data_IF_518366701666
#
_entry.id   IF_518366701666
#
_cell.length_a   1.000
_cell.length_b   1.000
_cell.length_c   1.000
_cell.angle_alpha   90.00
_cell.angle_beta   90.00
_cell.angle_gamma   90.00
#
_symmetry.space_group_name_H-M   'P 1'
#
loop_
_entity.id
_entity.type
_entity.pdbx_description
1 polymer ?
#
# COMPACT_ATOMS: atom_id res chain seq x y z
N UNK A 1 30.52 24.79 -3.03
CA UNK A 1 29.96 25.72 -1.64
C UNK A 1 29.85 27.30 -2.09
N UNK A 2 31.36 27.54 -2.36
CA UNK A 2 31.14 29.22 -3.29
C UNK A 2 30.40 29.53 -4.43
N UNK A 3 30.70 28.74 -5.49
CA UNK A 3 29.79 28.94 -6.90
C UNK A 3 28.34 29.26 -6.62
N UNK A 4 27.48 28.34 -5.38
CA UNK A 4 26.29 28.25 -5.30
C UNK A 4 25.95 29.17 -4.52
N UNK A 5 26.31 29.76 -3.15
CA UNK A 5 26.47 30.80 -2.89
C UNK A 5 26.14 32.12 -4.11
N UNK A 6 27.33 32.66 -4.53
CA UNK A 6 27.35 33.51 -5.66
C UNK A 6 26.07 33.29 -6.91
N UNK A 7 25.90 32.62 -6.32
CA UNK A 7 24.42 32.12 -7.67
C UNK A 7 23.52 32.80 -6.88
N UNK A 8 22.88 31.97 -6.15
CA UNK A 8 22.08 32.54 -5.07
C UNK A 8 21.96 33.99 -4.72
N UNK A 9 22.99 34.43 -4.51
CA UNK A 9 23.19 36.38 -4.23
C UNK A 9 23.27 37.19 -5.52
N UNK A 10 23.29 36.45 -6.56
CA UNK A 10 23.05 36.34 -7.69
C UNK A 10 21.60 36.68 -8.25
N UNK A 11 20.72 35.63 -7.42
CA UNK A 11 19.04 35.83 -7.65
C UNK A 11 18.59 36.66 -6.70
N UNK A 12 18.86 37.19 -5.40
CA UNK A 12 18.19 38.15 -4.81
C UNK A 12 18.91 39.47 -5.33
N UNK A 13 19.67 39.97 -6.11
CA UNK A 13 20.20 41.26 -6.24
C UNK A 13 19.44 41.39 -7.62
N UNK A 14 19.45 40.32 -8.52
CA UNK A 14 18.27 40.56 -9.90
C UNK A 14 16.72 40.60 -9.21
N UNK A 15 16.44 39.75 -8.62
CA UNK A 15 15.40 40.16 -7.84
C UNK A 15 14.55 41.25 -7.34
N UNK A 16 15.49 42.24 -6.29
CA UNK A 16 15.53 42.90 -5.63
C UNK A 16 15.29 44.15 -6.97
N UNK A 17 16.23 44.59 -7.82
CA UNK A 17 16.81 44.91 -8.87
C UNK A 17 15.67 45.05 -9.88
N UNK A 18 14.88 44.09 -10.32
CA UNK A 18 13.62 43.81 -10.19
C UNK A 18 12.29 44.20 -9.81
N UNK A 19 12.53 44.96 -8.65
CA UNK A 19 10.95 45.31 -8.32
C UNK A 19 10.42 44.55 -7.30
N UNK A 20 10.97 43.20 -7.43
CA UNK A 20 9.62 41.75 -7.27
C UNK A 20 9.89 41.37 -6.06
N UNK A 21 10.93 42.06 -5.03
CA UNK A 21 11.05 41.68 -3.62
C UNK A 21 12.13 40.34 -4.24
N UNK A 22 12.40 39.44 -2.98
CA UNK A 22 13.56 38.82 -2.60
C UNK A 22 12.99 36.78 -3.24
N UNK A 23 13.97 36.28 -3.84
CA UNK A 23 13.06 34.96 -4.17
C UNK A 23 13.84 34.16 -2.91
N UNK A 24 12.68 33.07 -2.22
CA UNK A 24 13.35 32.38 -1.39
C UNK A 24 13.87 31.18 -1.80
N UNK A 25 14.94 30.57 -1.80
CA UNK A 25 15.67 29.85 -2.33
C UNK A 25 16.03 28.72 -1.27
N UNK A 26 15.22 27.34 -1.53
CA UNK A 26 14.82 26.47 -0.50
C UNK A 26 15.79 25.35 -1.04
N UNK A 27 17.12 24.53 0.13
CA UNK A 27 17.83 23.28 -0.22
C UNK A 27 17.13 22.22 0.29
N UNK A 28 17.60 21.11 -0.36
CA UNK A 28 16.83 20.34 -0.07
C UNK A 28 18.19 19.46 0.85
N UNK A 29 17.84 19.22 2.10
CA UNK A 29 18.98 18.95 3.25
C UNK A 29 17.90 18.43 4.39
N UNK A 30 19.53 17.52 5.07
CA UNK A 30 19.02 17.19 6.36
C UNK A 30 20.09 17.36 7.80
N UNK A 31 19.53 17.13 8.99
CA UNK A 31 20.24 17.15 10.46
C UNK A 31 22.14 17.72 9.86
N UNK A 32 22.52 16.33 8.91
CA UNK A 32 23.81 16.24 9.05
C UNK A 32 24.47 17.10 8.21
N UNK A 33 24.09 18.07 7.23
CA UNK A 33 24.29 18.53 6.41
C UNK A 33 23.92 20.13 6.51
N UNK A 34 23.17 20.10 7.17
CA UNK A 34 22.39 21.56 7.36
C UNK A 34 22.96 22.85 7.42
N UNK A 35 24.53 22.56 8.17
CA UNK A 35 25.53 23.69 8.06
C UNK A 35 25.99 23.83 6.66
N UNK A 36 26.38 22.74 6.09
CA UNK A 36 27.01 23.18 4.64
C UNK A 36 25.36 23.64 3.87
N UNK A 37 24.22 23.43 3.69
CA UNK A 37 23.52 23.98 3.08
C UNK A 37 23.54 25.49 3.55
N UNK A 38 23.58 26.53 5.03
CA UNK A 38 23.88 27.41 5.22
C UNK A 38 25.22 28.12 4.34
N UNK A 39 26.04 27.11 4.43
CA UNK A 39 27.27 27.84 3.60
C UNK A 39 27.52 27.91 2.02
N UNK A 40 26.36 27.30 1.70
CA UNK A 40 26.13 27.38 0.58
C UNK A 40 25.03 28.51 -0.24
N UNK A 41 24.54 28.82 0.92
CA UNK A 41 24.09 30.50 1.21
C UNK A 41 22.03 30.05 0.44
N UNK A 42 21.46 29.06 0.97
CA UNK A 42 20.16 28.88 1.31
C UNK A 42 19.55 29.54 1.86
N UNK A 43 18.05 29.86 1.88
CA UNK A 43 17.58 31.00 2.81
C UNK A 43 16.83 30.01 3.44
N UNK A 44 16.33 28.82 3.52
CA UNK A 44 15.87 28.21 3.99
C UNK A 44 16.17 26.34 3.82
N UNK A 45 15.85 25.45 4.50
CA UNK A 45 15.89 24.09 4.54
C UNK A 45 14.74 22.96 4.24
N UNK A 46 14.96 22.63 3.21
CA UNK A 46 13.65 21.64 3.05
C UNK A 46 13.60 19.92 3.08
N UNK A 47 12.98 19.34 2.45
CA UNK A 47 12.99 18.03 1.35
C UNK A 47 12.56 18.48 0.19
N UNK A 48 12.94 17.23 -0.49
CA UNK A 48 11.69 16.63 -1.23
C UNK A 48 10.57 15.44 -1.07
N UNK A 49 11.52 14.34 -0.10
CA UNK A 49 11.03 13.56 0.83
C UNK A 49 12.33 13.37 1.37
N UNK A 50 11.67 12.01 2.82
CA UNK A 50 12.66 11.67 3.42
C UNK A 50 12.73 10.24 3.84
N UNK A 51 12.24 9.79 2.43
CA UNK A 51 11.15 8.43 2.65
C UNK A 51 12.24 6.99 3.66
N UNK A 52 13.32 7.42 3.85
CA UNK A 52 14.41 6.56 4.48
C UNK A 52 14.78 6.73 6.00
N UNK A 53 13.73 7.87 6.44
CA UNK A 53 14.09 8.34 7.54
C UNK A 53 14.48 7.70 8.81
N UNK A 54 15.75 7.49 9.63
CA UNK A 54 16.02 6.63 10.66
C UNK A 54 15.79 5.33 10.14
N UNK A 55 15.55 4.59 9.38
CA UNK A 55 15.36 3.15 8.95
C UNK A 55 15.99 2.38 8.17
N UNK A 56 17.81 2.81 8.12
CA UNK A 56 18.51 2.42 7.27
C UNK A 56 18.74 0.94 7.35
N UNK A 57 19.04 0.76 6.06
CA UNK A 57 19.29 -1.15 6.35
C UNK A 57 17.82 -2.08 5.87
N UNK A 58 16.48 -1.26 6.24
CA UNK A 58 14.95 -2.46 5.88
C UNK A 58 14.83 -1.61 4.34
N UNK A 59 14.42 -2.63 3.58
CA UNK A 59 13.61 -2.31 2.69
C UNK A 59 11.92 -2.37 2.51
N UNK A 60 11.39 -3.02 4.19
CA UNK A 60 10.03 -2.23 4.11
C UNK A 60 9.71 -2.34 5.64
N UNK A 61 8.85 -1.11 5.67
CA UNK A 61 8.60 -0.44 6.42
C UNK A 61 7.42 0.11 6.64
N UNK A 62 6.62 0.33 7.93
CA UNK A 62 5.49 0.96 8.65
C UNK A 62 5.46 2.32 8.09
N UNK A 63 4.75 3.10 6.99
CA UNK A 63 4.44 4.71 6.66
C UNK A 63 4.68 5.21 7.85
N UNK A 64 4.16 4.89 9.03
CA UNK A 64 3.96 6.05 10.27
C UNK A 64 5.02 5.78 10.93
N UNK A 65 5.61 4.66 11.39
CA UNK A 65 7.09 5.22 11.74
C UNK A 65 7.92 5.73 11.08
N UNK A 66 8.14 6.11 9.69
CA UNK A 66 8.91 7.07 9.06
C UNK A 66 8.16 8.48 9.59
N UNK A 67 7.27 8.87 9.02
CA UNK A 67 6.98 9.81 9.51
C UNK A 67 6.53 10.28 10.28
N UNK A 68 6.57 10.00 11.82
CA UNK A 68 7.56 9.90 13.37
C UNK A 68 8.58 10.15 13.55
N UNK A 69 9.43 9.98 12.68
CA UNK A 69 11.13 9.50 12.80
C UNK A 69 11.50 11.05 12.32
N UNK A 70 10.62 11.27 11.16
CA UNK A 70 10.87 12.28 10.23
C UNK A 70 10.82 13.69 11.53
N UNK A 71 9.76 13.67 12.02
CA UNK A 71 9.58 14.81 13.11
C UNK A 71 10.41 15.04 13.84
N UNK A 72 10.60 13.69 14.91
CA UNK A 72 11.88 13.41 16.35
C UNK A 72 13.09 14.15 15.25
N UNK A 73 13.68 13.11 14.44
CA UNK A 73 14.98 13.08 14.46
C UNK A 73 15.15 14.36 13.49
N UNK A 74 14.78 14.97 12.13
CA UNK A 74 14.95 15.25 11.41
C UNK A 74 14.28 17.38 11.99
N UNK A 75 13.56 16.78 11.76
CA UNK A 75 12.39 18.63 11.72
C UNK A 75 12.53 19.05 13.17
N UNK A 76 12.45 18.23 14.42
CA UNK A 76 12.85 19.11 15.39
C UNK A 76 14.58 19.50 15.54
N UNK A 77 14.86 18.69 15.49
CA UNK A 77 16.37 18.67 15.55
C UNK A 77 17.20 20.09 14.35
N UNK A 78 16.72 20.06 13.18
CA UNK A 78 16.49 21.31 12.55
C UNK A 78 16.10 22.64 12.80
N UNK A 79 15.04 22.74 13.40
CA UNK A 79 14.56 23.83 14.05
C UNK A 79 15.23 24.44 15.43
N UNK A 80 15.42 23.31 15.80
CA UNK A 80 16.28 23.37 17.19
C UNK A 80 17.53 24.14 17.18
N UNK A 81 18.28 23.85 16.08
CA UNK A 81 19.37 24.14 15.61
C UNK A 81 19.52 25.77 14.79
N UNK A 82 18.46 26.26 14.76
CA UNK A 82 18.00 27.43 14.20
C UNK A 82 19.08 28.11 13.19
N UNK A 83 19.76 27.17 12.55
CA UNK A 83 20.28 28.01 11.51
C UNK A 83 19.70 28.36 10.33
N UNK A 84 18.93 28.46 9.86
CA UNK A 84 17.84 28.31 8.77
C UNK A 84 16.24 27.98 8.79
N UNK A 85 15.65 28.58 8.77
CA UNK A 85 14.07 28.04 8.40
C UNK A 85 14.07 27.09 7.62
N UNK A 86 12.84 25.79 8.30
CA UNK A 86 12.89 24.99 8.16
C UNK A 86 11.03 24.82 7.48
N UNK A 87 11.22 24.12 6.23
CA UNK A 87 10.01 24.00 5.40
C UNK A 87 9.46 22.58 5.33
N UNK A 88 9.05 22.28 6.16
CA UNK A 88 8.98 20.23 5.95
C UNK A 88 7.93 19.88 4.85
N UNK A 89 8.92 18.80 4.13
CA UNK A 89 8.02 17.94 3.32
C UNK A 89 7.21 16.91 4.08
N UNK A 90 5.54 16.85 3.86
CA UNK A 90 5.12 15.09 3.95
C UNK A 90 5.10 14.68 2.58
N UNK A 91 4.36 13.47 2.85
CA UNK A 91 3.96 12.48 1.56
C UNK A 91 3.13 11.93 1.87
N UNK A 92 2.46 11.19 1.10
CA UNK A 92 1.21 10.06 1.55
C UNK A 92 2.01 8.56 1.30
N UNK A 93 3.41 8.58 0.72
CA UNK A 93 4.01 6.83 0.40
C UNK A 93 5.27 7.57 -0.10
N UNK A 94 5.40 5.98 0.20
CA UNK A 94 7.11 5.74 -1.22
C UNK A 94 6.97 3.97 -1.39
N UNK A 95 6.62 3.97 -2.85
CA UNK A 95 7.11 2.44 -2.86
C UNK A 95 7.47 2.82 -4.66
N UNK A 96 8.58 2.30 -4.58
CA UNK A 96 9.40 2.60 -5.53
C UNK A 96 9.91 1.45 -6.84
N UNK A 97 8.96 0.58 -6.26
CA UNK A 97 8.70 -0.86 -7.50
C UNK A 97 8.70 -0.40 -8.67
N UNK A 98 7.82 0.42 -9.17
CA UNK A 98 7.61 0.60 -10.65
C UNK A 98 9.03 1.08 -11.18
N UNK A 99 9.77 1.35 -10.47
CA UNK A 99 11.21 1.71 -11.09
C UNK A 99 12.39 1.07 -10.61
N UNK A 100 12.13 0.39 -9.68
CA UNK A 100 13.52 -0.66 -9.21
C UNK A 100 13.29 -2.14 -8.53
N UNK A 101 11.95 -1.95 -9.03
CA UNK A 101 11.53 -3.77 -9.01
C UNK A 101 11.40 -4.45 -7.11
N UNK A 102 11.68 -5.92 -7.47
CA UNK A 102 11.36 -5.96 -6.06
C UNK A 102 12.70 -5.48 -4.52
N UNK A 103 13.62 -5.24 -5.28
CA UNK A 103 14.08 -4.40 -4.28
C UNK A 103 14.56 -3.09 -3.76
N UNK A 104 13.33 -2.87 -4.41
CA UNK A 104 12.74 -1.04 -3.90
C UNK A 104 12.85 -1.16 -2.74
N UNK A 105 12.79 -0.01 -1.98
CA UNK A 105 12.30 0.29 -0.66
C UNK A 105 10.94 0.67 -0.56
N UNK A 106 10.11 0.39 0.16
CA UNK A 106 9.06 0.40 0.20
C UNK A 106 7.91 0.60 2.38
N UNK A 107 7.20 2.00 1.98
CA UNK A 107 6.42 2.40 2.94
C UNK A 107 5.37 1.27 3.20
N UNK A 108 5.16 0.47 3.72
CA UNK A 108 4.10 -0.35 3.96
C UNK A 108 2.80 0.64 4.57
N UNK A 109 1.33 0.15 4.61
CA UNK A 109 0.35 0.84 5.64
C UNK A 109 0.16 2.24 5.10
N UNK A 110 0.36 2.96 3.94
CA UNK A 110 -0.05 3.72 3.62
C UNK A 110 -1.30 4.71 2.80
N UNK A 111 -2.14 4.62 4.18
CA UNK A 111 -3.17 4.75 4.11
C UNK A 111 -4.01 6.63 3.95
N UNK A 112 -4.56 6.99 3.85
CA UNK A 112 -5.12 8.00 3.60
C UNK A 112 -5.09 8.67 5.46
N UNK A 113 -5.50 7.78 6.23
CA UNK A 113 -5.23 7.93 7.60
C UNK A 113 -4.02 8.34 8.03
N UNK A 114 -3.33 7.44 7.56
CA UNK A 114 -1.26 7.28 8.23
C UNK A 114 -1.28 8.85 7.41
N UNK A 115 -1.34 9.33 6.01
CA UNK A 115 -1.19 10.26 5.89
C UNK A 115 -1.91 12.06 6.97
N UNK A 116 -3.27 11.12 6.92
CA UNK A 116 -3.46 12.35 7.90
C UNK A 116 -2.92 12.59 9.17
N UNK A 117 -2.04 11.67 10.16
CA UNK A 117 -1.43 11.76 11.15
C UNK A 117 0.03 12.33 10.31
N UNK A 118 0.54 11.79 9.69
CA UNK A 118 1.48 12.60 9.21
C UNK A 118 1.57 14.30 8.67
N UNK A 119 0.59 14.71 8.11
CA UNK A 119 0.32 15.81 8.09
C UNK A 119 -0.35 16.64 9.13
N UNK A 120 -1.33 16.34 10.43
CA UNK A 120 -0.79 16.71 11.77
C UNK A 120 0.58 16.90 12.52
N UNK A 121 1.20 15.70 12.24
CA UNK A 121 2.90 16.35 13.19
C UNK A 121 3.31 17.43 11.89
N UNK A 122 2.97 17.95 10.39
CA UNK A 122 3.24 18.82 9.93
C UNK A 122 2.90 19.99 10.81
N UNK A 123 1.89 20.34 10.90
CA UNK A 123 0.97 21.06 11.36
C UNK A 123 1.28 21.33 12.70
N UNK A 124 1.44 20.77 13.64
CA UNK A 124 2.01 20.91 14.93
C UNK A 124 3.72 21.27 14.89
N UNK A 125 4.29 20.55 14.16
CA UNK A 125 5.66 21.15 13.61
C UNK A 125 6.08 22.95 13.68
N UNK A 126 4.57 23.37 12.47
CA UNK A 126 4.55 24.44 12.57
C UNK A 126 4.09 25.60 13.36
N UNK A 127 2.78 24.74 13.94
CA UNK A 127 2.32 25.72 15.02
C UNK A 127 3.14 25.83 16.28
N UNK A 128 3.84 24.98 16.86
CA UNK A 128 4.79 24.79 18.14
C UNK A 128 6.63 25.53 17.75
N UNK A 129 6.85 25.62 16.94
CA UNK A 129 8.71 25.65 16.55
C UNK A 129 7.92 27.37 15.86
N UNK A 130 7.47 28.08 15.39
CA UNK A 130 8.03 29.54 14.65
C UNK A 130 8.07 29.52 13.27
N UNK A 131 8.49 28.24 12.82
CA UNK A 131 8.52 28.12 11.31
C UNK A 131 8.14 28.45 10.81
N UNK A 132 8.14 28.59 9.28
CA UNK A 132 7.25 29.02 8.22
C UNK A 132 5.90 28.59 8.15
N UNK A 133 4.82 29.28 7.90
CA UNK A 133 3.75 28.23 7.76
C UNK A 133 3.41 27.66 6.37
N UNK A 134 4.55 26.71 5.62
CA UNK A 134 4.28 26.25 4.39
C UNK A 134 4.70 24.70 5.26
N UNK A 135 3.85 23.88 4.63
CA UNK A 135 3.80 22.35 4.25
C UNK A 135 3.83 22.24 3.16
N UNK A 136 4.97 21.09 2.32
CA UNK A 136 4.94 20.99 1.40
C UNK A 136 4.37 19.58 1.20
N UNK A 137 3.69 18.68 0.07
CA UNK A 137 3.09 17.51 -0.26
C UNK A 137 3.96 17.38 -1.40
N UNK A 138 4.76 16.02 -0.93
CA UNK A 138 5.28 15.52 -1.77
C UNK A 138 4.59 14.05 -2.23
N UNK A 139 4.14 13.78 -3.36
CA UNK A 139 4.00 14.77 -4.59
C UNK A 139 2.31 14.66 -4.91
N UNK A 140 2.04 15.35 -5.93
CA UNK A 140 0.83 15.52 -6.53
C UNK A 140 0.39 13.86 -6.89
N UNK A 141 1.76 13.73 -8.15
CA UNK A 141 1.33 12.54 -8.86
C UNK A 141 2.67 11.68 -9.51
N UNK A 142 3.41 11.34 -8.46
CA UNK A 142 5.01 10.85 -8.57
C UNK A 142 4.42 9.20 -8.30
N UNK A 143 3.83 8.33 -9.25
CA UNK A 143 3.23 7.13 -8.86
C UNK A 143 4.40 6.31 -9.41
N UNK A 144 5.93 6.98 -10.06
CA UNK A 144 6.96 5.55 -9.95
C UNK A 144 7.43 5.53 -8.94
N UNK A 145 7.70 6.38 -7.92
CA UNK A 145 8.14 6.70 -6.19
C UNK A 145 6.62 6.06 -5.53
N UNK A 146 5.94 5.80 -5.62
CA UNK A 146 4.71 5.44 -5.14
C UNK A 146 4.10 6.43 -3.96
N UNK A 147 4.62 8.16 -4.30
CA UNK A 147 3.98 9.49 -3.62
C UNK A 147 3.46 10.00 -4.15
N UNK A 148 2.43 9.52 -4.17
CA UNK A 148 0.81 10.32 -4.86
C UNK A 148 -0.40 10.69 -3.82
N UNK A 149 -1.15 11.78 -4.41
CA UNK A 149 -2.09 12.48 -3.35
C UNK A 149 -3.24 12.34 -4.28
N UNK A 150 -2.63 12.69 -5.61
CA UNK A 150 -4.10 13.17 -6.87
C UNK A 150 -4.88 11.70 -7.08
N UNK A 151 -6.50 12.40 -6.93
CA UNK A 151 -7.49 11.08 -6.58
C UNK A 151 -6.83 9.86 -7.60
N UNK A 152 -6.80 8.85 -6.93
CA UNK A 152 -6.62 7.73 -7.78
C UNK A 152 -7.38 6.45 -7.14
N UNK A 153 -7.14 5.24 -7.96
CA UNK A 153 -8.12 4.17 -7.84
C UNK A 153 -7.74 3.73 -6.46
N UNK A 154 -7.17 3.62 -5.57
CA UNK A 154 -6.89 2.52 -4.50
C UNK A 154 -7.11 3.73 -3.17
N UNK A 155 -7.32 4.91 -2.96
CA UNK A 155 -8.08 5.92 -2.27
C UNK A 155 -9.12 6.61 -2.48
N UNK A 156 -9.51 6.79 -3.69
CA UNK A 156 -10.53 8.42 -4.11
C UNK A 156 -9.70 9.22 -4.17
N UNK A 157 -10.85 10.36 -3.46
CA UNK A 157 -10.49 10.81 -2.43
C UNK A 157 -9.45 11.51 -1.18
N UNK A 158 -9.35 10.39 -0.44
CA UNK A 158 -9.30 9.89 0.41
C UNK A 158 -7.83 10.74 0.80
N UNK A 159 -6.77 11.19 0.21
CA UNK A 159 -5.58 11.43 1.05
C UNK A 159 -5.84 13.41 0.83
N UNK A 160 -6.61 13.90 0.12
CA UNK A 160 -7.00 15.23 -0.30
C UNK A 160 -8.00 15.68 1.07
N UNK A 161 -9.23 14.53 1.37
CA UNK A 161 -9.80 14.72 2.51
C UNK A 161 -8.80 14.51 3.38
N UNK A 162 -8.12 14.18 3.52
CA UNK A 162 -7.22 13.65 4.97
C UNK A 162 -6.53 15.31 4.71
N UNK A 163 -5.88 16.34 4.02
CA UNK A 163 -5.31 17.45 4.08
C UNK A 163 -6.59 18.17 4.42
N UNK A 164 -7.83 18.57 4.04
CA UNK A 164 -9.21 18.95 4.52
C UNK A 164 -9.05 18.66 5.70
N UNK A 165 -9.37 18.34 6.47
CA UNK A 165 -9.46 17.68 7.80
C UNK A 165 -8.45 18.47 8.73
N UNK A 166 -7.49 18.22 8.24
CA UNK A 166 -6.04 19.00 8.93
C UNK A 166 -6.07 20.32 9.08
N UNK A 167 -6.45 20.70 7.65
CA UNK A 167 -5.96 22.49 7.22
C UNK A 167 -6.89 23.10 7.07
N UNK A 168 -8.04 22.51 7.04
CA UNK A 168 -9.24 23.44 6.67
C UNK A 168 -10.18 22.44 7.76
N UNK A 169 -10.24 22.51 8.43
CA UNK A 169 -11.64 21.85 9.36
C UNK A 169 -12.46 22.25 9.38
N UNK A 170 -12.91 23.82 9.12
CA UNK A 170 -14.12 24.16 9.13
C UNK A 170 -14.55 24.10 7.94
N UNK A 171 -14.34 23.59 6.79
CA UNK A 171 -14.94 23.50 5.63
C UNK A 171 -15.98 22.86 5.09
N UNK A 172 -17.04 22.83 5.33
CA UNK A 172 -18.09 22.06 5.33
C UNK A 172 -18.10 21.16 4.30
N UNK A 173 -19.33 20.82 3.59
CA UNK A 173 -18.95 19.71 2.61
C UNK A 173 -18.83 20.06 1.02
N UNK A 174 -17.80 18.87 0.30
CA UNK A 174 -17.65 19.04 -0.73
C UNK A 174 -18.22 18.11 -1.59
N UNK A 175 -18.03 18.40 -3.09
CA UNK A 175 -18.09 17.36 -4.28
C UNK A 175 -16.83 17.40 -4.97
N UNK A 176 -17.35 15.44 -4.84
CA UNK A 176 -16.22 14.89 -5.78
C UNK A 176 -16.15 14.68 -7.17
N UNK A 177 -15.54 15.29 -7.94
CA UNK A 177 -15.90 15.52 -9.80
C UNK A 177 -14.41 14.33 -9.78
N UNK A 178 -14.81 13.59 -10.74
CA UNK A 178 -13.61 12.39 -11.18
C UNK A 178 -14.08 12.83 -12.87
N UNK A 179 -13.19 11.83 -13.68
CA UNK A 179 -12.94 12.52 -15.22
C UNK A 179 -14.32 12.01 -15.87
N UNK A 180 -15.07 11.00 -15.15
CA UNK A 180 -16.50 10.50 -15.73
C UNK A 180 -17.39 11.53 -15.49
N UNK A 181 -17.41 12.46 -14.83
CA UNK A 181 -18.39 13.20 -14.21
C UNK A 181 -18.45 14.86 -15.27
N UNK A 182 -17.36 14.78 -15.81
CA UNK A 182 -17.22 15.34 -16.99
C UNK A 182 -16.87 15.05 -18.25
N UNK A 183 -17.38 13.78 -18.43
CA UNK A 183 -17.67 12.91 -19.89
C UNK A 183 -16.35 12.51 -20.78
N UNK A 184 -15.16 12.24 -19.24
CA UNK A 184 -14.26 11.64 -19.82
C UNK A 184 -13.90 10.31 -19.44
N UNK A 185 -13.77 8.98 -20.21
CA UNK A 185 -13.65 7.77 -20.32
C UNK A 185 -14.37 6.98 -21.08
N UNK A 186 -14.84 6.04 -21.26
CA UNK A 186 -14.02 5.19 -20.13
C UNK A 186 -12.75 4.97 -20.42
N UNK A 187 -11.99 4.29 -19.77
CA UNK A 187 -10.66 3.80 -19.20
C UNK A 187 -10.43 2.50 -19.49
N UNK A 188 -9.42 1.82 -20.26
CA UNK A 188 -9.47 0.22 -20.10
C UNK A 188 -8.69 -0.74 -19.04
N UNK A 189 -8.58 0.09 -18.09
CA UNK A 189 -8.24 -0.56 -16.73
C UNK A 189 -9.48 -1.07 -15.60
N UNK A 190 -9.23 -2.16 -15.35
CA UNK A 190 -10.65 -2.96 -14.72
C UNK A 190 -10.15 -2.04 -12.92
N UNK A 191 -10.70 -1.56 -12.13
CA UNK A 191 -10.49 -1.58 -10.63
C UNK A 191 -10.31 -2.55 -9.95
N UNK A 192 -8.87 -2.57 -9.01
CA UNK A 192 -9.29 -4.15 -7.98
C UNK A 192 -10.10 -4.10 -7.49
N UNK A 193 -10.65 -5.34 -7.48
CA UNK A 193 -12.16 -5.55 -6.39
C UNK A 193 -11.70 -5.67 -5.02
N UNK A 194 -11.76 -4.57 -4.35
CA UNK A 194 -11.43 -4.19 -2.73
C UNK A 194 -12.34 -4.81 -2.22
N UNK A 195 -11.95 -5.46 -0.85
CA UNK A 195 -12.39 -6.28 0.30
C UNK A 195 -13.51 -7.29 0.00
N UNK A 196 -13.18 -8.20 -0.90
CA UNK A 196 -14.17 -9.10 -1.35
C UNK A 196 -14.02 -10.27 -0.17
N UNK A 197 -14.36 -10.08 0.61
CA UNK A 197 -14.60 -11.00 1.98
C UNK A 197 -15.39 -12.58 1.71
N UNK A 198 -15.82 -12.80 0.32
CA UNK A 198 -16.71 -13.99 -0.13
C UNK A 198 -16.46 -13.62 -1.47
N UNK A 199 -16.51 -15.45 -1.95
CA UNK A 199 -16.44 -15.74 -3.37
C UNK A 199 -17.75 -17.42 -2.65
N UNK A 200 -18.38 -16.46 -4.27
CA UNK A 200 -19.83 -17.52 -3.60
C UNK A 200 -20.23 -18.36 -5.15
N UNK A 201 -19.29 -17.80 -5.98
CA UNK A 201 -19.78 -18.47 -7.57
C UNK A 201 -21.07 -18.57 -8.35
N UNK A 202 -22.22 -17.37 -7.74
CA UNK A 202 -23.37 -17.68 -8.22
C UNK A 202 -24.01 -17.25 -9.88
N UNK A 203 -22.77 -16.56 -10.51
CA UNK A 203 -22.69 -16.24 -11.70
C UNK A 203 -21.76 -17.47 -12.70
N UNK A 204 -22.99 -17.93 -13.91
CA UNK A 204 -22.31 -19.05 -14.50
C UNK A 204 -20.93 -18.08 -15.40
N UNK A 205 -20.02 -18.72 -15.41
CA UNK A 205 -18.83 -18.68 -15.91
C UNK A 205 -18.09 -17.57 -15.33
N UNK A 206 -17.89 -17.17 -14.16
CA UNK A 206 -18.06 -15.71 -13.64
C UNK A 206 -17.03 -17.06 -12.44
N UNK A 207 -15.68 -17.27 -12.29
CA UNK A 207 -14.39 -17.69 -11.02
C UNK A 207 -14.47 -16.47 -10.49
N UNK A 208 -15.33 -15.20 -10.34
CA UNK A 208 -14.67 -14.37 -9.19
C UNK A 208 -13.23 -13.76 -8.95
N UNK A 209 -12.59 -14.52 -9.87
CA UNK A 209 -11.03 -14.19 -9.80
C UNK A 209 -10.21 -15.15 -9.58
N UNK A 210 -10.31 -16.38 -9.48
CA UNK A 210 -10.01 -17.54 -8.93
C UNK A 210 -9.41 -17.93 -10.49
N UNK A 211 -8.36 -18.81 -10.67
CA UNK A 211 -7.90 -19.20 -12.14
C UNK A 211 -6.95 -20.69 -11.93
N UNK A 212 -6.39 -21.74 -12.34
CA UNK A 212 -5.74 -22.24 -12.69
C UNK A 212 -4.51 -22.16 -12.32
N UNK A 213 -3.72 -22.04 -11.39
CA UNK A 213 -1.84 -22.01 -10.84
C UNK A 213 -1.02 -22.65 -11.43
N UNK A 214 -1.83 -24.34 -10.95
CA UNK A 214 -0.59 -25.46 -11.39
C UNK A 214 -2.06 -26.33 -11.41
N UNK A 215 -1.59 -27.93 -12.47
CA UNK A 215 -2.26 -29.11 -11.75
C UNK A 215 -3.36 -29.28 -11.61
N UNK A 216 -4.24 -28.63 -12.37
CA UNK A 216 -5.50 -28.55 -12.71
C UNK A 216 -6.08 -28.04 -14.23
N UNK A 217 -7.29 -28.90 -14.48
CA UNK A 217 -7.79 -28.79 -15.53
C UNK A 217 -9.69 -28.29 -15.61
N UNK A 218 -10.35 -28.25 -16.27
CA UNK A 218 -11.52 -28.32 -16.57
C UNK A 218 -12.12 -26.80 -15.51
N UNK A 219 -11.94 -26.25 -15.52
CA UNK A 219 -11.87 -25.07 -14.40
C UNK A 219 -13.54 -24.66 -14.98
N UNK A 220 -14.44 -24.52 -14.08
CA UNK A 220 -16.21 -23.56 -14.75
C UNK A 220 -16.60 -23.63 -13.23
N UNK A 221 -17.63 -22.48 -13.83
CA UNK A 221 -18.67 -22.20 -12.93
C UNK A 221 -19.62 -22.60 -12.96
N UNK A 222 -21.03 -23.13 -12.35
CA UNK A 222 -22.14 -23.57 -12.87
C UNK A 222 -22.61 -24.39 -11.76
N UNK A 223 -24.38 -23.87 -11.55
CA UNK A 223 -24.95 -24.17 -10.73
C UNK A 223 -24.68 -23.53 -9.05
N UNK A 224 -24.07 -22.30 -8.85
CA UNK A 224 -22.92 -21.99 -7.85
C UNK A 224 -22.20 -22.86 -7.33
N UNK A 225 -21.21 -23.09 -8.15
CA UNK A 225 -20.30 -24.17 -7.78
C UNK A 225 -19.05 -23.62 -8.88
N UNK A 226 -18.05 -23.15 -7.87
CA UNK A 226 -16.45 -23.68 -8.96
C UNK A 226 -16.43 -25.00 -9.07
N UNK A 227 -16.18 -26.01 -10.26
CA UNK A 227 -15.53 -27.05 -10.39
C UNK A 227 -14.00 -27.03 -11.26
N UNK A 228 -13.52 -27.75 -10.57
CA UNK A 228 -11.94 -28.42 -11.05
C UNK A 228 -11.80 -29.65 -10.94
N UNK A 229 -10.91 -29.97 -12.00
CA UNK A 229 -10.44 -31.80 -11.96
C UNK A 229 -8.87 -31.84 -11.62
N UNK A 230 -8.47 -32.01 -10.65
CA UNK A 230 -7.01 -32.51 -10.51
C UNK A 230 -5.78 -33.10 -11.23
N UNK A 231 -4.50 -32.77 -11.86
CA UNK A 231 -3.89 -33.12 -12.85
C UNK A 231 -2.45 -34.19 -11.83
N UNK A 232 -2.51 -34.15 -10.71
CA UNK A 232 -1.25 -34.96 -10.03
C UNK A 232 -1.59 -34.41 -8.44
N UNK A 233 -0.13 -34.26 -7.77
CA UNK A 233 -0.07 -34.58 -6.14
C UNK A 233 0.06 -33.17 -5.57
N UNK A 234 0.19 -32.10 -6.80
CA UNK A 234 0.20 -30.36 -6.13
C UNK A 234 -0.88 -29.51 -7.61
N UNK A 235 -2.14 -29.87 -6.99
CA UNK A 235 -2.93 -28.98 -7.68
C UNK A 235 -3.38 -27.68 -7.27
N UNK A 236 -3.21 -26.14 -7.58
CA UNK A 236 -3.80 -25.17 -7.09
C UNK A 236 -4.73 -24.12 -7.67
N UNK A 237 -5.40 -23.53 -7.06
CA UNK A 237 -5.93 -22.31 -7.98
C UNK A 237 -5.47 -21.28 -6.97
N UNK A 238 -5.41 -20.47 -7.82
CA UNK A 238 -5.19 -18.87 -7.21
C UNK A 238 -6.18 -17.70 -7.50
N UNK A 239 -6.12 -16.93 -6.83
CA UNK A 239 -7.14 -15.86 -7.07
C UNK A 239 -6.22 -14.36 -6.12
N UNK A 240 -5.73 -13.08 -6.83
CA UNK A 240 -5.46 -11.99 -6.68
C UNK A 240 -6.40 -11.49 -5.58
N UNK A 241 -5.70 -10.69 -4.01
CA UNK A 241 -6.86 -10.28 -3.48
C UNK A 241 -6.23 -8.97 -2.64
N UNK A 242 -6.87 -8.63 -1.72
CA UNK A 242 -6.42 -7.24 -1.09
C UNK A 242 -7.36 -7.23 0.30
N UNK A 243 -7.00 -8.33 1.13
CA UNK A 243 -7.21 -8.41 2.94
C UNK A 243 -6.48 -8.00 3.82
N UNK A 244 -7.03 -7.04 4.29
CA UNK A 244 -6.17 -6.73 6.25
C UNK A 244 -6.13 -8.23 7.11
N UNK A 245 -5.28 -8.30 7.29
CA UNK A 245 -4.75 -9.67 8.01
C UNK A 245 -5.28 -9.46 9.38
N UNK A 246 -5.40 -8.11 9.91
CA UNK A 246 -5.91 -7.96 11.20
C UNK A 246 -7.88 -7.86 11.37
N UNK A 247 -8.32 -8.01 9.94
CA UNK A 247 -9.74 -8.41 9.79
C UNK A 247 -10.06 -9.51 9.34
N UNK A 248 -9.36 -10.24 9.22
CA UNK A 248 -9.41 -11.89 9.36
C UNK A 248 -8.70 -13.15 10.28
N UNK A 249 -9.34 -13.86 10.93
CA UNK A 249 -8.99 -14.84 11.44
C UNK A 249 -8.71 -16.28 10.82
N UNK A 250 -9.58 -16.45 10.32
CA UNK A 250 -10.48 -17.97 9.59
C UNK A 250 -10.44 -17.80 7.65
N UNK A 251 -10.69 -18.54 7.20
CA UNK A 251 -10.93 -18.81 5.99
C UNK A 251 -11.97 -19.98 5.90
N UNK A 252 -12.83 -19.89 5.52
CA UNK A 252 -13.79 -21.33 5.40
C UNK A 252 -14.52 -21.37 4.03
N UNK A 253 -13.62 -22.60 3.22
CA UNK A 253 -13.99 -23.21 2.13
C UNK A 253 -14.87 -24.05 2.30
N UNK A 254 -16.55 -24.31 1.34
CA UNK A 254 -17.51 -24.90 1.79
C UNK A 254 -16.82 -25.87 0.08
N UNK A 255 -16.71 -26.87 0.43
CA UNK A 255 -16.23 -27.73 -0.69
C UNK A 255 -16.50 -29.26 -0.23
N UNK A 256 -16.27 -30.22 -1.64
CA UNK A 256 -16.16 -31.73 -1.88
C UNK A 256 -14.72 -31.80 -2.77
N UNK A 257 -14.13 -33.10 -2.33
CA UNK A 257 -13.28 -33.64 -2.90
C UNK A 257 -13.88 -35.39 -3.31
N UNK A 258 -14.01 -35.63 -4.59
CA UNK A 258 -14.30 -36.58 -5.36
C UNK A 258 -12.93 -37.73 -6.01
N UNK A 259 -13.03 -38.83 -5.27
CA UNK A 259 -11.99 -39.55 -6.34
C UNK A 259 -11.93 -40.82 -5.62
N UNK A 260 -11.20 -41.42 -5.03
CA UNK A 260 -10.74 -43.34 -4.69
C UNK A 260 -11.29 -43.25 -3.26
N UNK A 261 -11.73 -42.44 -2.49
CA UNK A 261 -12.28 -42.69 -0.79
C UNK A 261 -11.03 -42.27 0.30
N UNK A 262 -10.05 -42.08 0.42
CA UNK A 262 -8.67 -41.58 1.12
C UNK A 262 -9.01 -40.56 1.83
N UNK A 263 -8.20 -40.61 2.64
CA UNK A 263 -7.74 -39.35 3.55
C UNK A 263 -6.79 -38.25 2.51
N UNK A 264 -7.30 -37.04 2.56
CA UNK A 264 -6.34 -35.92 1.36
C UNK A 264 -6.02 -35.24 2.43
N UNK A 265 -5.55 -33.62 1.82
CA UNK A 265 -5.46 -32.64 2.78
C UNK A 265 -5.19 -31.59 1.60
N UNK A 266 -5.84 -30.28 2.30
CA UNK A 266 -6.37 -28.73 1.63
C UNK A 266 -5.13 -27.92 2.65
N UNK A 267 -5.27 -26.88 1.41
CA UNK A 267 -4.24 -26.40 2.02
C UNK A 267 -4.04 -24.80 1.20
N UNK A 268 -4.43 -23.58 2.18
CA UNK A 268 -3.98 -21.94 1.84
C UNK A 268 -2.75 -21.43 2.39
N UNK A 269 -2.27 -20.99 1.00
CA UNK A 269 -1.36 -20.54 1.03
C UNK A 269 -1.54 -18.78 0.91
N UNK A 270 -1.19 -18.14 0.96
CA UNK A 270 -1.06 -16.16 0.77
C UNK A 270 0.57 -16.11 -0.06
N UNK A 271 0.26 -14.56 -0.17
CA UNK A 271 1.47 -13.30 -0.05
C UNK A 271 1.08 -12.19 0.65
N UNK A 272 2.36 -11.66 0.63
CA UNK A 272 1.92 -10.16 1.46
C UNK A 272 2.77 -9.46 0.05
N UNK A 273 2.98 -8.48 -0.16
CA UNK A 273 3.72 -7.15 -0.25
C UNK A 273 5.43 -7.27 0.00
N UNK A 274 5.34 -8.22 1.20
CA UNK A 274 6.79 -8.24 1.44
C UNK A 274 7.04 -9.69 1.49
N UNK A 275 6.38 -10.91 1.27
CA UNK A 275 6.78 -12.03 1.37
C UNK A 275 6.01 -12.82 0.36
N UNK A 276 6.66 -13.55 -0.78
CA UNK A 276 6.21 -15.04 -1.73
C UNK A 276 5.41 -15.88 -1.07
N UNK A 277 4.59 -16.82 -1.54
CA UNK A 277 4.43 -18.07 -1.45
C UNK A 277 5.42 -19.15 -0.68
N UNK A 278 4.90 -19.66 0.71
CA UNK A 278 6.14 -20.06 1.59
C UNK A 278 5.09 -21.69 2.03
N UNK A 279 5.97 -22.32 2.35
CA UNK A 279 5.29 -23.65 3.32
C UNK A 279 5.22 -22.93 4.83
N UNK A 280 5.76 -21.92 5.41
CA UNK A 280 5.48 -21.43 6.22
C UNK A 280 3.94 -20.30 6.33
N UNK A 281 4.25 -19.53 5.19
CA UNK A 281 2.59 -18.89 4.94
C UNK A 281 1.80 -20.00 4.46
N UNK A 282 1.43 -20.22 4.85
CA UNK A 282 0.10 -21.76 4.52
C UNK A 282 -0.19 -21.95 5.98
N UNK A 283 -1.81 -22.64 5.85
CA UNK A 283 -2.54 -23.52 6.75
C UNK A 283 -3.01 -24.36 6.14
N UNK A 284 -2.86 -26.02 6.70
CA UNK A 284 -3.30 -27.08 5.99
C UNK A 284 -4.09 -27.80 6.88
N UNK A 285 -5.49 -28.29 6.52
CA UNK A 285 -6.17 -29.03 6.81
C UNK A 285 -6.84 -30.49 6.51
N UNK A 286 -6.96 -31.50 7.21
CA UNK A 286 -7.19 -32.79 6.59
C UNK A 286 -8.33 -32.72 5.98
N UNK A 287 -8.61 -33.90 5.11
CA UNK A 287 -9.92 -33.40 4.06
C UNK A 287 -10.35 -34.91 3.80
N UNK A 288 -11.80 -35.38 3.42
CA UNK A 288 -12.04 -36.60 3.25
C UNK A 288 -12.22 -36.43 1.60
N UNK A 289 -12.02 -37.22 0.87
CA UNK A 289 -12.01 -37.49 -0.59
C UNK A 289 -13.09 -38.98 -0.89
N UNK A 290 -14.54 -38.69 0.05
CA UNK A 290 -16.03 -39.28 -0.50
C UNK A 290 -17.02 -38.52 -0.87
N UNK A 291 -17.08 -36.91 -1.69
CA UNK A 291 -17.59 -36.48 -2.61
C UNK A 291 -18.82 -35.58 -1.43
N UNK A 292 -18.91 -35.41 0.06
CA UNK A 292 -19.19 -35.16 0.67
C UNK A 292 -19.24 -33.48 0.48
N UNK A 293 -20.36 -32.25 0.38
CA UNK A 293 -20.12 -31.30 0.78
C UNK A 293 -19.59 -30.97 2.53
N UNK A 294 -18.94 -29.91 2.81
CA UNK A 294 -18.43 -29.63 3.75
C UNK A 294 -17.55 -28.45 3.94
N UNK A 295 -17.49 -27.67 5.24
CA UNK A 295 -17.05 -26.65 5.80
C UNK A 295 -15.47 -27.39 6.27
N UNK A 296 -14.85 -26.54 5.45
CA UNK A 296 -13.29 -26.96 5.86
C UNK A 296 -12.97 -25.29 6.61
N UNK A 297 -12.19 -25.38 7.22
CA UNK A 297 -11.32 -24.15 8.41
C UNK A 297 -10.45 -24.21 8.46
N UNK A 298 -9.60 -22.97 7.65
CA UNK A 298 -8.20 -22.45 8.38
C UNK A 298 -7.99 -21.25 9.03
N UNK A 299 -7.50 -22.02 10.11
CA UNK A 299 -7.26 -20.47 11.27
C UNK A 299 -5.51 -19.95 11.05
N UNK A 300 -5.98 -19.37 9.87
CA UNK A 300 -4.71 -18.48 8.96
C UNK A 300 -4.38 -17.20 10.23
N UNK A 301 -4.89 -16.66 11.34
CA UNK A 301 -4.92 -15.82 12.24
C UNK A 301 -4.14 -16.53 13.40
N UNK A 302 -3.57 -17.58 13.05
CA UNK A 302 -2.72 -18.07 14.53
C UNK A 302 -1.45 -17.99 13.78
N UNK A 303 -1.53 -18.27 12.65
CA UNK A 303 0.13 -17.90 11.46
C UNK A 303 1.02 -16.74 11.47
N UNK A 304 1.74 -16.78 12.03
CA UNK A 304 2.52 -15.07 12.65
C UNK A 304 2.88 -14.70 11.05
N UNK A 305 2.95 -15.44 9.78
CA UNK A 305 2.77 -14.32 8.65
C UNK A 305 1.71 -14.14 8.55
N UNK A 306 0.73 -14.48 8.92
CA UNK A 306 -0.71 -13.54 8.28
C UNK A 306 -0.71 -12.58 8.78
N UNK A 307 0.40 -11.64 8.05
CA UNK A 307 0.16 -10.35 8.78
C UNK A 307 0.10 -9.05 7.77
N UNK A 308 -0.34 -7.60 8.26
CA UNK A 308 -0.26 -6.41 7.22
C UNK A 308 -1.46 -6.85 5.87
N UNK A 309 -1.37 -6.97 4.90
CA UNK A 309 -1.59 -6.92 3.74
C UNK A 309 -1.63 -8.65 3.06
N UNK A 310 -2.61 -9.20 2.26
CA UNK A 310 -2.98 -9.97 1.93
C UNK A 310 -2.84 -9.89 0.32
N UNK A 311 -1.83 -9.78 -0.60
CA UNK A 311 -2.15 -9.42 -1.81
C UNK A 311 -2.46 -11.09 -2.51
N UNK A 312 -2.57 -12.52 -2.49
CA UNK A 312 -3.06 -13.27 -3.07
C UNK A 312 -3.45 -14.52 -2.07
N UNK A 313 -4.37 -15.44 -3.09
CA UNK A 313 -4.48 -16.65 -1.80
C UNK A 313 -3.77 -17.71 -2.92
N UNK A 314 -3.51 -18.57 -2.50
CA UNK A 314 -3.30 -19.95 -3.27
C UNK A 314 -4.08 -21.16 -2.60
N UNK A 315 -5.29 -22.04 -3.39
CA UNK A 315 -5.71 -23.03 -2.35
C UNK A 315 -5.53 -24.09 -3.68
N UNK A 316 -5.15 -24.77 -2.35
CA UNK A 316 -4.64 -26.31 -2.96
C UNK A 316 -5.59 -27.47 -2.22
N UNK A 317 -6.58 -27.78 -3.09
CA UNK A 317 -7.68 -28.09 -2.53
C UNK A 317 -7.35 -29.99 -2.44
N UNK A 318 -6.64 -30.62 -2.97
CA UNK A 318 -6.24 -31.54 -1.75
C UNK A 318 -4.96 -31.99 -3.21
N UNK A 319 -4.15 -33.42 -2.39
CA UNK A 319 -3.23 -33.88 -2.99
C UNK A 319 -2.80 -35.43 -3.51
N UNK A 320 -4.15 -35.23 -4.12
CA UNK A 320 -4.45 -36.36 -5.05
C UNK A 320 -4.81 -36.73 -6.60
N UNK A 321 -4.32 -37.13 -7.57
CA UNK A 321 -4.55 -36.98 -8.91
C UNK A 321 -6.13 -37.74 -9.24
N UNK A 322 -6.55 -36.95 -10.27
CA UNK A 322 -7.57 -37.39 -11.03
C UNK A 322 -8.88 -36.90 -9.84
N UNK A 323 -8.98 -36.34 -9.10
CA UNK A 323 -10.22 -35.81 -8.05
C UNK A 323 -10.59 -34.62 -8.56
N UNK A 324 -12.37 -34.94 -8.32
CA UNK A 324 -13.06 -33.64 -8.91
C UNK A 324 -12.94 -32.72 -7.71
N UNK A 325 -12.67 -31.58 -7.53
CA UNK A 325 -12.74 -30.24 -6.56
C UNK A 325 -13.90 -29.57 -6.95
N UNK A 326 -14.94 -29.54 -5.87
CA UNK A 326 -15.88 -28.77 -5.84
C UNK A 326 -16.41 -27.76 -4.83
N UNK A 327 -16.03 -26.29 -5.20
CA UNK A 327 -15.87 -25.15 -4.60
C UNK A 327 -17.19 -24.54 -4.58
N UNK A 328 -18.31 -24.46 -3.01
CA UNK A 328 -19.88 -23.86 -2.94
C UNK A 328 -19.07 -22.38 -2.41
N UNK A 329 -18.97 -21.93 -1.88
CA UNK A 329 -18.08 -20.52 -1.45
C UNK A 329 -16.72 -20.59 -0.95
N UNK A 330 -16.05 -19.76 -0.78
CA UNK A 330 -14.78 -19.23 -0.41
C UNK A 330 -14.94 -17.79 0.93
N UNK A 331 -15.06 -18.18 2.23
CA UNK A 331 -15.37 -17.04 3.09
C UNK A 331 -14.48 -16.07 4.23
N UNK A 332 -13.81 -15.27 3.91
CA UNK A 332 -13.06 -14.42 5.38
C UNK A 332 -13.96 -14.20 6.35
N UNK A 333 -13.84 -15.06 7.49
CA UNK A 333 -14.08 -14.88 9.26
C UNK A 333 -13.15 -14.02 9.58
N UNK A 334 -14.16 -13.11 10.20
CA UNK A 334 -13.13 -11.85 11.14
C UNK A 334 -12.56 -12.62 12.41
#
# INVERSE_FOLDING_TARGET
MEGSRECIELWHRMTREAGVGEVLVAGCGAPSNLQMMKDMGFDAVTGYNWPSCGVEGRNYVPYIEVARKQFDLWWMPMAQANLMPVIVPTSPGWDSRPWHGQSAFVLTDRTPEAFEEHLRLAKRFVDETGQPRVVLIEAWNEFGEGSYCEPHREFGFGHLDAVRRVFCPSAGAHDDYGPADVGLGPYDCEPPRRDRRAWEFETEGDAEGWGIMMGMADLRVAGGVLEARSLGTDPALSCATDIRADSCRAIEVRMSVSGDGREDMAQIFWTTPLSGTSEEASVRVAVRDDGEMRVVRFEVGQNRLWAHRITSLRFDPCCTDGTIVRIDYIRLIP
#
